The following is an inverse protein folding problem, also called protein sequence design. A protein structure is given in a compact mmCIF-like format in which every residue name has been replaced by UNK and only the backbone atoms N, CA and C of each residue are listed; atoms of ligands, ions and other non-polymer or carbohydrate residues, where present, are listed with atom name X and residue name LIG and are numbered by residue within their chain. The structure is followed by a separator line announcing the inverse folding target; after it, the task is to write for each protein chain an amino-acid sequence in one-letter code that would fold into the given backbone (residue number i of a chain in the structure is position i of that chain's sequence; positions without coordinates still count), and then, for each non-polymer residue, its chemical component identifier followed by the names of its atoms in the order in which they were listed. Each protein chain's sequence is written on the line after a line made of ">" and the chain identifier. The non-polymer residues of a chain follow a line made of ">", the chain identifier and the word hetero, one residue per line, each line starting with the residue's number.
data_IF_657900727638
#
_entry.id   IF_657900727638
#
_cell.length_a   1.000
_cell.length_b   1.000
_cell.length_c   1.000
_cell.angle_alpha   90.00
_cell.angle_beta   90.00
_cell.angle_gamma   90.00
#
_symmetry.space_group_name_H-M   'P 1'
#
loop_
_entity.id
_entity.type
_entity.pdbx_description
1 polymer ?
#
# COMPACT_ATOMS: atom_id res chain seq x y z
N UNK A 1 3.71 6.92 10.24
CA UNK A 1 2.51 6.05 10.55
C UNK A 1 1.93 5.55 9.81
N UNK A 2 0.99 4.38 10.51
CA UNK A 2 0.06 3.50 9.45
C UNK A 2 -1.70 3.88 10.23
N UNK A 3 -2.02 4.07 8.67
CA UNK A 3 -3.74 4.48 9.48
C UNK A 3 -4.83 3.53 8.03
N UNK A 4 -5.86 3.24 9.36
CA UNK A 4 -6.77 1.96 8.18
C UNK A 4 -7.91 2.11 8.52
N UNK A 5 -8.57 3.14 7.08
CA UNK A 5 -9.67 3.75 6.60
C UNK A 5 -10.67 2.70 6.04
N UNK A 6 -10.04 1.82 5.90
CA UNK A 6 -10.92 0.67 4.91
C UNK A 6 -11.64 -0.11 6.38
N UNK A 7 -11.63 -0.45 7.88
CA UNK A 7 -12.44 -0.31 8.42
C UNK A 7 -13.81 0.49 8.09
N UNK A 8 -13.80 1.43 8.19
CA UNK A 8 -14.51 3.00 7.10
C UNK A 8 -15.46 2.21 5.45
N UNK A 9 -14.82 1.22 4.83
CA UNK A 9 -15.12 0.99 3.86
C UNK A 9 -14.91 1.53 2.53
N UNK A 10 -13.29 2.78 3.19
CA UNK A 10 -12.96 3.62 2.04
C UNK A 10 -12.36 2.54 1.18
N UNK A 11 -12.06 3.34 0.11
CA UNK A 11 -11.34 2.72 -1.36
C UNK A 11 -10.31 2.64 -1.71
N UNK A 12 -10.25 4.42 -1.37
CA UNK A 12 -8.85 4.87 -1.29
C UNK A 12 -8.78 6.82 -1.08
N UNK A 13 -7.72 7.37 -0.51
CA UNK A 13 -7.56 8.63 0.33
C UNK A 13 -6.46 8.99 -0.09
N UNK A 14 -6.12 10.20 0.70
CA UNK A 14 -4.83 10.66 0.68
C UNK A 14 -4.44 11.17 2.13
N UNK A 15 -3.77 9.61 2.85
CA UNK A 15 -3.68 10.27 4.18
C UNK A 15 -2.75 11.40 4.09
N UNK A 16 -3.42 11.86 5.76
CA UNK A 16 -2.23 13.47 5.94
C UNK A 16 -1.30 12.83 7.15
N UNK A 17 -0.02 13.40 6.55
CA UNK A 17 0.83 12.92 7.71
C UNK A 17 1.16 13.40 9.05
N UNK A 18 1.39 12.64 10.16
CA UNK A 18 0.95 13.21 11.54
C UNK A 18 2.32 13.62 11.96
N UNK A 19 2.61 14.73 12.15
CA UNK A 19 3.89 15.66 12.46
C UNK A 19 4.52 14.76 13.91
N UNK A 20 5.79 14.72 14.33
CA UNK A 20 7.07 14.62 13.55
C UNK A 20 7.09 13.88 12.34
N UNK A 21 6.50 12.57 11.82
CA UNK A 21 7.16 11.93 11.08
C UNK A 21 6.87 12.73 9.62
N UNK A 22 7.95 11.62 9.09
CA UNK A 22 7.93 12.09 7.59
C UNK A 22 7.65 10.92 6.51
N UNK A 23 6.32 10.39 7.02
CA UNK A 23 5.23 9.44 6.09
C UNK A 23 4.59 8.88 6.35
N UNK A 24 3.43 8.96 6.28
CA UNK A 24 1.77 7.98 7.00
C UNK A 24 1.44 7.14 5.42
N UNK A 25 1.42 6.03 6.09
CA UNK A 25 0.86 4.73 5.28
C UNK A 25 -0.75 4.38 5.37
N UNK A 26 -1.67 4.82 4.40
CA UNK A 26 -2.94 4.10 4.00
C UNK A 26 -3.39 3.05 3.98
N UNK A 27 -3.93 2.26 5.06
CA UNK A 27 -4.56 0.94 4.17
C UNK A 27 -6.44 1.29 3.87
N UNK A 28 -6.55 0.79 3.57
CA UNK A 28 -8.09 0.46 2.51
C UNK A 28 -8.98 -0.65 2.54
N UNK A 29 -10.03 -0.14 2.14
CA UNK A 29 -11.03 -1.57 2.28
C UNK A 29 -10.37 -2.52 1.05
N UNK A 30 -10.36 -4.02 1.88
CA UNK A 30 -10.21 -5.34 0.63
C UNK A 30 -11.57 -5.51 -0.25
N UNK A 31 -11.89 -5.43 -1.30
CA UNK A 31 -13.17 -5.90 -1.57
C UNK A 31 -12.54 -6.96 -3.05
N UNK A 32 -13.32 -7.44 -3.52
CA UNK A 32 -13.31 -8.08 -4.62
C UNK A 32 -13.42 -7.92 -6.19
N UNK A 33 -12.20 -7.43 -6.66
CA UNK A 33 -12.43 -7.02 -7.82
C UNK A 33 -11.83 -8.16 -8.98
N UNK A 34 -12.22 -7.60 -10.68
CA UNK A 34 -11.58 -8.25 -11.49
C UNK A 34 -10.29 -7.73 -11.91
N UNK A 35 -9.67 -8.66 -11.74
CA UNK A 35 -8.20 -8.69 -12.33
C UNK A 35 -7.58 -9.25 -13.46
N UNK A 36 -6.20 -9.08 -14.24
CA UNK A 36 -5.84 -10.00 -15.40
C UNK A 36 -4.37 -10.50 -14.58
N UNK A 37 -4.75 -11.80 -14.36
CA UNK A 37 -3.61 -12.85 -14.10
C UNK A 37 -3.18 -13.66 -15.46
N UNK A 38 -1.97 -13.87 -15.63
CA UNK A 38 -1.71 -15.19 -16.68
C UNK A 38 -2.41 -14.94 -18.25
N UNK A 39 -3.17 -13.41 -18.45
CA UNK A 39 -3.77 -13.20 -19.60
C UNK A 39 -5.59 -13.98 -19.45
N UNK A 40 -5.71 -14.18 -18.15
CA UNK A 40 -7.25 -14.72 -18.00
C UNK A 40 -8.02 -13.26 -16.73
N UNK A 41 -9.28 -13.05 -16.88
CA UNK A 41 -9.82 -12.18 -15.64
C UNK A 41 -10.51 -13.23 -14.45
N UNK A 42 -9.87 -13.03 -13.37
CA UNK A 42 -9.99 -13.52 -12.09
C UNK A 42 -10.34 -12.79 -10.98
N UNK A 43 -11.32 -12.87 -10.51
CA UNK A 43 -11.43 -12.32 -8.69
C UNK A 43 -10.68 -12.48 -7.69
N UNK A 44 -10.11 -11.26 -7.03
CA UNK A 44 -9.06 -11.01 -6.24
C UNK A 44 -9.92 -10.40 -5.15
N UNK A 45 -9.32 -10.61 -3.79
CA UNK A 45 -9.50 -9.62 -2.46
C UNK A 45 -8.59 -8.76 -2.65
N UNK A 46 -9.00 -7.31 -3.19
CA UNK A 46 -7.34 -6.20 -3.59
C UNK A 46 -7.98 -5.21 -2.58
N UNK A 47 -6.81 -4.47 -1.94
CA UNK A 47 -6.42 -3.33 -1.68
C UNK A 47 -5.93 -2.50 -2.36
N UNK A 48 -6.18 -1.28 -1.81
CA UNK A 48 -5.35 0.11 -2.17
C UNK A 48 -4.65 0.44 -1.07
N UNK A 49 -3.32 0.44 -1.20
CA UNK A 49 -2.04 1.67 -0.64
C UNK A 49 -1.97 2.57 -0.47
N UNK A 50 -2.15 3.59 0.00
CA UNK A 50 -1.70 5.26 -0.47
C UNK A 50 -0.49 5.53 0.70
N UNK A 51 0.51 6.00 0.17
CA UNK A 51 1.67 6.74 1.08
C UNK A 51 1.93 8.47 0.70
N UNK A 52 1.81 8.84 1.42
CA UNK A 52 1.99 9.96 1.75
C UNK A 52 2.73 10.65 2.37
N UNK A 53 4.41 11.42 1.54
CA UNK A 53 5.22 11.49 1.87
C UNK A 53 5.90 13.03 1.72
N UNK A 54 6.68 13.37 3.06
CA UNK A 54 7.00 14.75 2.76
C UNK A 54 8.46 15.23 1.82
N UNK A 55 7.72 15.48 0.83
CA UNK A 55 8.94 15.43 -0.19
C UNK A 55 9.67 15.75 -0.44
N UNK A 56 10.26 17.01 0.85
CA UNK A 56 11.61 17.70 1.01
C UNK A 56 12.66 16.83 1.75
N UNK A 57 12.29 15.36 2.47
CA UNK A 57 13.27 14.89 3.33
C UNK A 57 13.01 13.08 2.26
N UNK A 58 11.89 12.69 1.50
CA UNK A 58 11.90 11.49 0.73
C UNK A 58 11.23 11.65 -0.80
N UNK A 59 12.24 11.46 -1.50
CA UNK A 59 12.49 11.41 -3.06
C UNK A 59 11.25 10.79 -3.47
N UNK A 60 10.40 10.69 -4.32
CA UNK A 60 9.41 10.13 -5.28
C UNK A 60 10.05 9.05 -5.19
N UNK A 61 11.48 8.58 -5.82
CA UNK A 61 12.09 6.68 -6.23
C UNK A 61 11.39 6.02 -4.78
N UNK A 62 12.59 6.64 -3.70
CA UNK A 62 12.33 6.29 -2.24
C UNK A 62 10.85 6.02 -2.01
N UNK A 63 10.01 6.77 -1.75
CA UNK A 63 8.34 6.39 -1.88
C UNK A 63 8.01 5.60 -2.25
N UNK A 64 8.57 5.69 -4.04
CA UNK A 64 7.40 4.39 -5.05
C UNK A 64 8.18 3.03 -4.65
N UNK A 65 9.87 2.95 -4.58
CA UNK A 65 10.43 1.36 -3.78
C UNK A 65 9.48 1.23 -2.69
N UNK A 66 9.71 1.90 -1.57
CA UNK A 66 8.90 1.63 -0.53
C UNK A 66 7.69 1.21 -0.85
N UNK A 67 6.94 1.80 -1.24
CA UNK A 67 5.82 1.23 -1.15
C UNK A 67 5.27 -0.53 -2.13
N UNK A 68 6.19 -0.37 -2.84
CA UNK A 68 6.43 -1.09 -4.09
C UNK A 68 6.92 -2.83 -2.67
N UNK A 69 7.80 -2.48 -2.32
CA UNK A 69 8.55 -3.71 -0.97
C UNK A 69 7.34 -4.04 -0.34
N UNK A 70 6.82 -3.03 0.41
CA UNK A 70 5.65 -3.14 1.19
C UNK A 70 4.10 -4.10 0.31
N UNK A 71 3.98 -3.66 -0.70
CA UNK A 71 3.25 -4.34 -1.68
C UNK A 71 3.44 -5.86 -1.54
N UNK A 72 4.46 -5.76 -2.41
CA UNK A 72 5.46 -7.50 -2.44
C UNK A 72 5.80 -8.35 -1.27
N UNK A 73 5.96 -7.86 -0.05
CA UNK A 73 5.78 -8.38 1.03
C UNK A 73 4.08 -9.17 1.64
N UNK A 74 3.41 -8.14 1.36
CA UNK A 74 1.80 -8.63 1.57
C UNK A 74 1.24 -9.65 0.72
N UNK A 75 2.17 -9.53 -0.18
CA UNK A 75 1.47 -10.46 -1.67
C UNK A 75 2.25 -11.60 -1.41
N UNK A 76 3.43 -11.55 -0.80
CA UNK A 76 3.83 -12.95 -0.30
C UNK A 76 4.72 -12.82 0.91
N UNK A 77 4.49 -13.01 1.97
CA UNK A 77 4.77 -13.13 3.08
C UNK A 77 6.06 -14.06 3.63
N UNK A 78 6.46 -15.01 2.68
CA UNK A 78 7.45 -15.77 2.64
C UNK A 78 8.95 -14.87 2.18
N UNK A 79 9.12 -13.49 1.89
CA UNK A 79 9.91 -12.81 1.14
C UNK A 79 10.75 -12.12 2.07
N UNK A 80 10.22 -11.97 3.59
CA UNK A 80 9.96 -11.51 5.02
C UNK A 80 11.04 -12.39 5.68
N UNK A 81 10.73 -13.84 5.57
CA UNK A 81 11.71 -15.07 5.56
C UNK A 81 13.20 -14.97 5.43
N UNK A 82 13.00 -15.04 4.08
CA UNK A 82 14.14 -15.27 3.15
C UNK A 82 15.09 -14.04 2.99
N UNK A 83 14.71 -13.02 3.24
CA UNK A 83 14.77 -11.54 3.31
C UNK A 83 15.44 -11.04 2.05
N UNK A 84 14.04 -11.39 0.79
CA UNK A 84 14.16 -10.99 -0.84
C UNK A 84 13.08 -10.33 -1.18
#
# INVERSE_FOLDING_TARGET
>A
SISNGGTFGSMMSTPIINPPQSAILGVHATKDRAVVENGQIVVRPMNYLAMSYDHRIIDGREAVLGLVAMKDALEDPSRLLFDI
#
